data_IF_271301051495
#
_entry.id   IF_271301051495
#
_cell.length_a   1.000
_cell.length_b   1.000
_cell.length_c   1.000
_cell.angle_alpha   90.00
_cell.angle_beta   90.00
_cell.angle_gamma   90.00
#
_symmetry.space_group_name_H-M   'P 1'
#
loop_
_entity.id
_entity.type
_entity.pdbx_description
1 polymer ?
#
# COMPACT_ATOMS: atom_id res chain seq x y z
N UNK A 1 -4.38 10.20 17.30
CA UNK A 1 -5.70 8.92 17.67
C UNK A 1 -5.68 8.11 17.21
N UNK A 2 -6.71 6.94 17.87
CA UNK A 2 -7.12 5.51 17.13
C UNK A 2 -8.19 5.51 16.28
N UNK A 3 -7.88 4.35 15.24
CA UNK A 3 -9.11 4.29 14.70
C UNK A 3 -9.56 2.88 14.70
N UNK A 4 -11.05 2.37 14.43
CA UNK A 4 -11.32 1.23 14.47
C UNK A 4 -10.93 0.67 13.15
N UNK A 5 -10.86 -0.60 12.10
CA UNK A 5 -10.93 -0.79 11.09
C UNK A 5 -11.87 -2.23 11.34
N UNK A 6 -12.92 -2.38 10.27
CA UNK A 6 -13.41 -3.57 10.11
C UNK A 6 -12.96 -4.07 8.89
N UNK A 7 -12.90 -5.14 8.79
CA UNK A 7 -12.82 -5.93 7.56
C UNK A 7 -13.53 -7.31 7.33
N UNK A 8 -14.46 -6.94 6.38
CA UNK A 8 -15.27 -8.45 5.91
C UNK A 8 -15.00 -8.76 4.38
N UNK A 9 -15.20 -10.09 4.55
CA UNK A 9 -14.69 -10.71 3.08
C UNK A 9 -16.63 -10.89 2.36
N UNK A 10 -16.65 -10.55 1.40
CA UNK A 10 -17.63 -10.77 -0.16
C UNK A 10 -17.54 -11.35 -1.11
N UNK A 11 -18.89 -11.93 -1.63
CA UNK A 11 -18.66 -12.15 -3.24
C UNK A 11 -18.94 -11.28 -3.69
N UNK A 12 -18.38 -10.98 -4.97
CA UNK A 12 -18.93 -9.68 -5.86
C UNK A 12 -20.04 -8.98 -5.94
N UNK A 13 -21.15 -9.89 -6.06
CA UNK A 13 -22.27 -9.27 -6.14
C UNK A 13 -23.03 -8.67 -5.16
N UNK A 14 -22.11 -8.82 -3.91
CA UNK A 14 -22.73 -8.33 -2.59
C UNK A 14 -21.83 -6.97 -2.11
N UNK A 15 -20.71 -6.81 -2.95
CA UNK A 15 -20.31 -5.49 -2.77
C UNK A 15 -20.86 -4.26 -2.48
N UNK A 16 -21.82 -4.11 -3.80
CA UNK A 16 -22.37 -2.50 -3.38
C UNK A 16 -23.33 -2.73 -1.83
N UNK A 17 -23.78 -4.24 -1.28
CA UNK A 17 -24.55 -3.86 -0.55
C UNK A 17 -24.15 -3.65 0.64
N UNK A 18 -22.76 -4.17 0.54
CA UNK A 18 -21.76 -4.40 2.04
C UNK A 18 -21.06 -3.08 2.10
N UNK A 19 -21.00 -2.21 1.14
CA UNK A 19 -20.12 -0.37 0.76
C UNK A 19 -21.68 -0.31 1.62
N UNK A 20 -22.78 0.37 0.95
CA UNK A 20 -24.02 1.12 1.38
C UNK A 20 -24.50 0.85 3.22
N UNK A 21 -23.93 -0.89 3.49
CA UNK A 21 -24.37 -1.17 4.65
C UNK A 21 -23.05 -0.47 5.43
N UNK A 22 -21.80 -0.95 5.04
CA UNK A 22 -21.14 0.40 6.02
C UNK A 22 -20.52 1.67 6.29
N UNK A 23 -21.58 2.61 5.18
CA UNK A 23 -21.62 3.82 4.96
C UNK A 23 -22.63 4.25 5.85
N UNK A 24 -24.03 3.19 6.08
CA UNK A 24 -25.45 3.55 6.99
C UNK A 24 -24.97 3.75 8.44
N UNK A 25 -23.85 2.53 8.45
CA UNK A 25 -22.94 2.04 9.96
C UNK A 25 -22.17 3.69 10.47
N UNK A 26 -21.91 4.25 9.27
CA UNK A 26 -20.91 5.48 9.76
C UNK A 26 -19.33 5.23 9.45
N UNK A 27 -19.29 4.43 8.59
CA UNK A 27 -17.71 4.39 7.77
C UNK A 27 -17.37 5.59 7.55
N UNK A 28 -16.10 5.44 7.76
CA UNK A 28 -15.67 7.01 7.53
C UNK A 28 -14.77 7.42 6.23
N UNK A 29 -14.46 6.23 5.97
CA UNK A 29 -13.68 5.33 4.74
C UNK A 29 -14.10 3.41 4.28
N UNK A 30 -13.97 3.67 3.15
CA UNK A 30 -14.39 2.30 2.49
C UNK A 30 -13.28 1.59 1.54
N UNK A 31 -12.19 0.90 2.04
CA UNK A 31 -11.42 0.25 0.72
C UNK A 31 -11.39 -1.13 0.47
N UNK A 32 -11.33 -1.47 -0.53
CA UNK A 32 -11.84 -3.03 -1.52
C UNK A 32 -10.56 -2.98 -2.20
N UNK A 33 -10.20 -4.64 -1.07
CA UNK A 33 -8.95 -5.40 -2.06
C UNK A 33 -9.32 -6.59 -2.14
N UNK A 34 -8.36 -7.15 -3.14
CA UNK A 34 -8.60 -8.82 -3.35
C UNK A 34 -7.66 -9.64 -2.31
N UNK A 35 -8.56 -10.87 -2.34
CA UNK A 35 -8.16 -11.73 -1.03
C UNK A 35 -7.25 -12.89 -1.38
N UNK A 36 -7.17 -12.93 -2.90
CA UNK A 36 -6.09 -13.84 -3.92
C UNK A 36 -5.09 -13.87 -4.43
N UNK A 37 -4.82 -11.95 -4.63
CA UNK A 37 -4.03 -11.69 -5.90
C UNK A 37 -4.02 -12.10 -6.96
N UNK A 38 -5.40 -11.56 -7.15
CA UNK A 38 -5.42 -12.27 -8.92
C UNK A 38 -5.08 -10.94 -9.45
N UNK A 39 -4.36 -11.57 -10.83
CA UNK A 39 -4.58 -9.96 -11.64
C UNK A 39 -5.28 -9.17 -12.24
N UNK A 40 -5.46 -8.24 -12.04
CA UNK A 40 -6.82 -7.67 -12.37
C UNK A 40 -6.01 -7.03 -14.35
N UNK A 41 -5.95 -7.59 -14.96
CA UNK A 41 -5.23 -6.87 -16.68
C UNK A 41 -6.43 -5.89 -16.90
N UNK A 42 -5.51 -5.03 -17.72
CA UNK A 42 -6.24 -4.11 -18.79
C UNK A 42 -7.73 -4.05 -18.88
N UNK A 43 -8.66 -3.32 -18.32
CA UNK A 43 -10.05 -3.62 -18.80
C UNK A 43 -10.44 -2.69 -19.62
N UNK A 44 -11.67 -3.26 -20.17
CA UNK A 44 -12.40 -2.39 -21.45
C UNK A 44 -12.35 -0.85 -20.64
N UNK A 45 -11.80 0.30 -21.49
CA UNK A 45 -12.95 1.66 -21.15
C UNK A 45 -14.04 1.85 -20.65
N UNK A 46 -13.87 2.02 -19.50
CA UNK A 46 -14.81 2.62 -18.01
C UNK A 46 -15.61 1.17 -17.85
N UNK A 47 -15.15 0.55 -17.96
CA UNK A 47 -15.38 -0.72 -16.74
C UNK A 47 -14.20 -0.98 -15.62
N UNK A 48 -14.67 -1.35 -14.62
CA UNK A 48 -14.01 -1.03 -13.26
C UNK A 48 -14.49 -2.83 -12.96
N UNK A 49 -13.81 -3.94 -13.48
CA UNK A 49 -13.34 -5.18 -12.58
C UNK A 49 -13.26 -5.63 -11.13
N UNK A 50 -14.27 -5.95 -10.33
CA UNK A 50 -14.20 -6.54 -8.93
C UNK A 50 -13.36 -8.08 -9.22
N UNK A 51 -12.70 -8.31 -8.18
CA UNK A 51 -12.33 -10.00 -7.86
C UNK A 51 -13.59 -10.30 -7.30
N UNK A 52 -13.47 -11.84 -7.58
CA UNK A 52 -14.82 -13.12 -7.67
C UNK A 52 -14.88 -12.65 -5.73
N UNK A 53 -13.83 -12.39 -5.35
CA UNK A 53 -14.30 -12.04 -3.72
C UNK A 53 -13.38 -10.73 -3.54
N UNK A 54 -14.23 -10.44 -2.89
CA UNK A 54 -13.83 -8.89 -2.39
C UNK A 54 -13.59 -8.59 -0.97
N UNK A 55 -12.11 -8.18 -0.61
CA UNK A 55 -12.26 -7.49 1.11
C UNK A 55 -12.59 -6.53 0.97
N UNK A 56 -13.96 -5.86 1.68
CA UNK A 56 -13.87 -4.78 2.14
C UNK A 56 -13.18 -4.39 3.46
N UNK A 57 -12.67 -2.88 3.71
CA UNK A 57 -12.49 -2.51 5.23
C UNK A 57 -12.43 -1.32 5.25
N UNK A 58 -13.83 -1.19 6.31
CA UNK A 58 -14.48 0.00 6.72
C UNK A 58 -13.61 0.55 8.03
N UNK A 59 -13.28 2.23 7.39
CA UNK A 59 -12.81 2.83 8.92
C UNK A 59 -13.91 3.49 9.78
N UNK A 60 -13.46 3.45 11.43
CA UNK A 60 -14.63 3.65 11.67
C UNK A 60 -14.09 4.88 13.22
N UNK A 61 -14.87 5.55 13.82
CA UNK A 61 -14.24 6.21 15.12
C UNK A 61 -13.43 4.82 16.10
N UNK A 62 -12.71 5.03 16.77
CA UNK A 62 -12.22 4.30 17.69
C UNK A 62 -13.24 3.89 19.04
N UNK A 63 -14.78 4.76 19.41
CA UNK A 63 -15.22 4.68 20.11
C UNK A 63 -16.56 4.23 19.33
N UNK A 64 -16.58 3.63 18.25
CA UNK A 64 -17.59 2.98 17.91
C UNK A 64 -17.97 2.03 18.20
N UNK A 65 -19.70 1.79 18.17
CA UNK A 65 -19.86 -0.09 18.86
C UNK A 65 -20.21 -0.83 17.87
N UNK A 66 -19.15 -1.90 18.59
CA UNK A 66 -18.73 -2.97 17.49
C UNK A 66 -19.78 -4.09 17.47
N UNK A 67 -20.76 -3.88 18.49
CA UNK A 67 -21.99 -5.09 18.86
C UNK A 67 -23.03 -4.37 17.34
N UNK A 68 -23.44 -3.05 17.50
CA UNK A 68 -24.18 -2.57 16.41
C UNK A 68 -23.52 -2.79 15.23
N UNK A 69 -22.23 -2.67 14.69
CA UNK A 69 -21.44 -2.60 13.54
C UNK A 69 -21.82 -4.13 13.08
N UNK A 70 -21.76 -5.20 13.87
CA UNK A 70 -22.19 -6.64 13.74
C UNK A 70 -22.76 -7.09 13.56
N UNK A 71 -23.85 -6.68 14.56
CA UNK A 71 -25.60 -6.38 14.23
C UNK A 71 -26.08 -6.29 12.82
N UNK A 72 -25.60 -4.69 12.35
CA UNK A 72 -25.93 -4.22 11.26
C UNK A 72 -25.80 -4.53 9.98
N UNK A 73 -24.38 -5.16 9.78
CA UNK A 73 -23.75 -5.69 8.70
C UNK A 73 -24.33 -7.36 8.79
N UNK A 74 -24.92 -7.84 9.63
CA UNK A 74 -25.36 -9.37 9.83
C UNK A 74 -27.28 -9.14 9.44
N UNK A 75 -27.44 -7.90 9.60
CA UNK A 75 -28.97 -7.47 8.98
C UNK A 75 -29.13 -7.57 7.38
N UNK A 76 -27.80 -7.41 6.73
CA UNK A 76 -27.89 -7.62 5.43
C UNK A 76 -27.40 -9.08 4.58
N UNK A 77 -28.84 -9.77 4.01
CA UNK A 77 -28.45 -11.01 3.90
C UNK A 77 -27.33 -11.54 2.74
N UNK A 78 -26.90 -10.69 2.27
CA UNK A 78 -25.61 -10.98 1.40
C UNK A 78 -24.65 -10.79 2.36
N UNK A 79 -24.27 -10.38 3.57
CA UNK A 79 -23.26 -9.89 4.23
C UNK A 79 -22.88 -11.04 5.09
N UNK A 80 -24.29 -11.40 5.56
CA UNK A 80 -24.89 -12.15 7.08
C UNK A 80 -24.34 -13.19 8.05
N UNK A 81 -22.82 -13.02 7.88
CA UNK A 81 -21.91 -13.83 9.06
C UNK A 81 -21.32 -13.32 9.45
N UNK A 82 -21.25 -13.37 10.91
CA UNK A 82 -20.48 -12.53 12.13
C UNK A 82 -18.96 -13.37 11.94
N UNK A 83 -18.71 -14.68 11.70
CA UNK A 83 -17.35 -15.23 11.54
C UNK A 83 -16.85 -15.23 10.49
N UNK A 84 -17.25 -13.76 9.20
CA UNK A 84 -16.33 -13.01 8.49
C UNK A 84 -15.92 -11.89 8.73
N UNK A 85 -16.53 -11.00 9.80
CA UNK A 85 -16.22 -10.02 10.11
C UNK A 85 -15.17 -10.24 11.11
N UNK A 86 -13.89 -9.14 11.09
CA UNK A 86 -12.74 -8.86 11.58
C UNK A 86 -12.79 -7.74 12.20
N UNK A 87 -12.38 -7.61 13.44
CA UNK A 87 -11.85 -6.02 13.78
C UNK A 87 -10.05 -5.55 14.03
N UNK A 88 -9.67 -4.52 13.61
CA UNK A 88 -8.46 -4.36 14.08
C UNK A 88 -8.61 -2.67 14.23
N UNK A 89 -6.87 -2.77 14.99
CA UNK A 89 -7.00 -1.39 15.18
C UNK A 89 -5.42 0.21 14.75
N UNK A 90 -5.92 0.70 13.94
CA UNK A 90 -4.92 1.62 13.13
C UNK A 90 -4.90 2.80 14.11
N UNK A 91 -3.72 2.55 14.31
CA UNK A 91 -3.01 3.59 14.78
C UNK A 91 -2.55 4.92 14.42
N UNK A 92 -2.56 6.15 15.41
CA UNK A 92 -2.20 7.42 14.64
C UNK A 92 -0.46 7.16 14.59
N UNK A 93 -0.36 7.65 13.34
CA UNK A 93 1.01 6.96 12.56
C UNK A 93 0.87 8.71 12.14
N UNK A 94 2.11 9.01 12.21
CA UNK A 94 3.30 9.96 10.81
C UNK A 94 3.21 9.55 9.72
N UNK A 95 2.26 9.23 8.82
CA UNK A 95 2.07 8.64 7.55
C UNK A 95 3.13 9.06 6.42
N UNK A 96 3.13 10.35 6.92
CA UNK A 96 4.34 11.12 5.77
C UNK A 96 5.58 10.69 5.58
N UNK A 97 6.14 9.85 6.69
CA UNK A 97 7.53 8.96 7.28
C UNK A 97 7.17 7.88 7.72
N UNK A 98 5.94 7.12 7.81
CA UNK A 98 6.12 6.01 8.11
C UNK A 98 6.66 4.53 6.82
N UNK A 99 6.49 5.15 5.44
CA UNK A 99 7.34 4.34 5.19
C UNK A 99 8.88 4.43 4.42
N UNK A 100 9.77 5.87 4.99
CA UNK A 100 10.87 5.83 5.45
C UNK A 100 11.56 5.26 6.36
N UNK A 101 11.21 4.55 7.34
CA UNK A 101 11.41 3.64 8.52
C UNK A 101 11.75 2.25 7.84
N UNK A 102 11.45 2.07 6.13
CA UNK A 102 11.84 0.61 5.46
C UNK A 102 12.43 1.16 4.50
N UNK A 103 13.37 2.49 4.38
CA UNK A 103 13.77 2.32 3.47
C UNK A 103 15.26 2.09 4.05
N UNK A 104 15.82 1.17 3.27
CA UNK A 104 17.14 1.07 3.45
C UNK A 104 18.34 1.28 2.13
N UNK A 105 19.45 1.75 2.45
CA UNK A 105 20.09 1.61 1.42
C UNK A 105 20.42 0.77 0.62
N UNK A 106 20.01 0.80 -1.17
CA UNK A 106 20.04 -0.19 -2.15
C UNK A 106 20.91 -0.15 -2.90
N UNK A 107 21.53 -1.15 -2.86
CA UNK A 107 22.42 -1.09 -4.20
C UNK A 107 22.00 -1.54 -6.00
N UNK A 108 22.81 -1.04 -6.72
CA UNK A 108 21.98 -0.82 -8.03
C UNK A 108 23.65 -1.34 -8.80
N UNK A 109 23.48 -2.44 -9.66
CA UNK A 109 24.70 -3.22 -10.12
C UNK A 109 25.77 -3.44 -9.49
N UNK A 110 27.20 -2.87 -9.62
CA UNK A 110 28.45 -3.55 -9.27
C UNK A 110 28.75 -1.95 -7.66
N UNK A 111 28.80 -0.94 -8.05
CA UNK A 111 29.17 0.16 -7.34
C UNK A 111 28.52 0.58 -6.89
N UNK A 112 27.38 0.89 -7.51
CA UNK A 112 26.17 2.20 -7.52
C UNK A 112 25.05 2.08 -6.19
N UNK A 113 25.33 2.85 -5.32
CA UNK A 113 24.14 2.67 -3.80
C UNK A 113 23.09 3.97 -4.02
N UNK A 114 21.98 3.72 -3.23
CA UNK A 114 21.19 5.01 -2.92
C UNK A 114 21.01 4.59 -1.77
N UNK A 115 21.20 5.59 -1.02
CA UNK A 115 21.29 6.02 0.64
C UNK A 115 20.21 7.58 0.87
N UNK A 116 19.45 6.14 2.15
CA UNK A 116 18.91 7.61 2.22
C UNK A 116 19.79 8.37 3.80
N UNK A 117 19.27 9.27 3.94
CA UNK A 117 19.39 10.67 4.68
C UNK A 117 19.66 10.20 6.12
N UNK A 118 21.45 10.57 6.52
CA UNK A 118 21.48 9.92 7.71
C UNK A 118 22.24 8.45 7.87
N UNK A 119 21.87 7.98 6.74
CA UNK A 119 22.68 6.38 6.63
C UNK A 119 24.00 6.31 6.01
N UNK A 120 24.71 5.33 6.04
CA UNK A 120 25.54 4.95 6.04
C UNK A 120 26.20 3.45 4.92
N UNK A 121 26.98 3.30 3.91
CA UNK A 121 27.49 2.30 3.65
C UNK A 121 28.46 1.69 4.06
N UNK A 122 29.36 0.25 4.23
CA UNK A 122 30.48 0.02 4.21
C UNK A 122 31.46 0.62 3.62
N UNK A 123 32.75 1.75 4.25
CA UNK A 123 33.30 1.80 3.01
C UNK A 123 34.55 0.89 2.23
N UNK A 124 34.25 1.54 0.77
CA UNK A 124 34.72 0.71 -0.22
C UNK A 124 35.28 1.62 -1.08
N UNK A 125 35.70 2.06 -1.46
CA UNK A 125 36.49 2.75 -2.60
C UNK A 125 36.03 2.60 -3.99
N UNK A 126 35.69 2.00 -4.62
CA UNK A 126 34.90 1.26 -5.48
C UNK A 126 33.42 1.71 -5.73
N UNK A 127 32.86 1.98 -4.26
CA UNK A 127 30.97 2.24 -4.06
C UNK A 127 31.12 3.80 -4.55
N UNK A 128 30.50 3.84 -5.52
CA UNK A 128 29.52 5.37 -5.55
C UNK A 128 28.26 5.27 -4.81
N UNK A 129 28.47 6.24 -4.12
CA UNK A 129 26.79 7.08 -3.07
C UNK A 129 26.47 7.82 -3.26
N UNK A 130 24.92 7.69 -3.36
CA UNK A 130 24.20 8.91 -4.02
C UNK A 130 23.36 9.15 -2.66
N UNK A 131 23.46 10.23 -2.17
CA UNK A 131 22.44 10.21 -0.40
C UNK A 131 21.04 10.96 -1.41
N UNK A 132 19.81 10.14 -1.16
CA UNK A 132 18.37 10.49 -1.64
C UNK A 132 17.68 10.26 -0.91
N UNK A 133 17.18 11.51 -0.06
CA UNK A 133 15.84 11.40 0.70
C UNK A 133 14.65 11.30 -0.09
N UNK A 134 14.05 9.96 0.19
CA UNK A 134 12.95 9.86 -0.74
C UNK A 134 11.78 11.17 -0.26
N UNK A 135 11.84 11.84 -0.49
CA UNK A 135 10.61 13.04 -0.43
C UNK A 135 8.89 12.36 -0.76
N UNK A 136 8.02 13.00 -0.65
CA UNK A 136 6.91 13.18 -1.22
C UNK A 136 6.37 12.90 -2.93
N UNK A 137 7.59 12.64 -3.02
CA UNK A 137 7.36 13.10 -4.80
C UNK A 137 7.82 11.50 -5.49
N UNK A 138 7.93 11.30 -6.68
CA UNK A 138 8.13 10.31 -7.65
C UNK A 138 9.88 9.97 -7.72
N UNK A 139 10.56 8.78 -7.56
CA UNK A 139 11.97 8.74 -7.97
C UNK A 139 12.90 8.09 -6.66
N UNK A 140 11.96 7.40 -6.14
CA UNK A 140 12.91 6.37 -4.77
C UNK A 140 14.02 5.68 -5.38
N UNK A 141 14.53 4.96 -6.48
CA UNK A 141 14.57 4.09 -7.26
C UNK A 141 14.05 2.35 -6.87
N UNK A 142 13.16 2.56 -5.87
CA UNK A 142 12.45 1.11 -5.96
C UNK A 142 11.64 0.52 -6.85
N UNK A 143 11.37 1.36 -8.15
CA UNK A 143 10.01 0.93 -9.31
C UNK A 143 11.19 0.27 -10.01
N UNK A 144 10.70 -0.46 -10.78
CA UNK A 144 11.73 -1.85 -11.52
C UNK A 144 12.48 -1.09 -12.60
N UNK A 145 11.76 -0.32 -13.73
CA UNK A 145 12.06 0.88 -14.72
C UNK A 145 13.68 1.75 -14.11
N UNK A 146 13.22 2.36 -13.05
CA UNK A 146 14.78 3.24 -11.92
C UNK A 146 15.35 2.14 -11.87
N UNK A 147 15.30 0.98 -11.17
CA UNK A 147 16.47 0.28 -11.05
C UNK A 147 17.25 -0.25 -12.45
N UNK A 148 16.69 -0.94 -13.74
CA UNK A 148 17.44 -1.06 -14.69
C UNK A 148 17.91 -0.11 -15.27
N UNK A 149 17.31 1.53 -15.44
CA UNK A 149 18.06 2.59 -15.75
C UNK A 149 19.47 3.12 -14.88
N UNK A 150 19.50 2.79 -13.19
CA UNK A 150 20.60 2.49 -12.78
C UNK A 150 21.84 1.54 -12.67
N UNK A 151 21.09 0.50 -12.79
CA UNK A 151 22.03 -0.59 -13.40
C UNK A 151 22.54 -0.34 -14.88
N UNK A 152 22.20 -0.40 -15.58
CA UNK A 152 22.18 0.53 -16.32
C UNK A 152 23.45 1.39 -16.94
N UNK A 153 23.80 2.57 -15.95
CA UNK A 153 24.37 3.33 -15.87
C UNK A 153 25.59 2.98 -14.99
N UNK A 154 25.42 1.98 -14.26
CA UNK A 154 26.59 1.51 -13.00
C UNK A 154 27.38 0.62 -13.83
N UNK A 155 26.95 0.01 -15.30
CA UNK A 155 27.63 -0.76 -15.97
C UNK A 155 28.44 0.37 -17.55
N UNK A 156 28.11 1.26 -17.28
CA UNK A 156 28.53 2.55 -17.72
C UNK A 156 29.87 3.06 -17.22
N UNK A 157 31.06 2.10 -17.51
CA UNK A 157 32.53 2.51 -17.16
C UNK A 157 33.03 3.71 -18.16
N UNK A 158 32.52 4.35 -19.09
CA UNK A 158 33.00 5.23 -20.30
C UNK A 158 32.71 6.63 -19.86
N UNK A 159 31.70 7.08 -18.54
CA UNK A 159 31.22 8.40 -18.90
C UNK A 159 32.02 9.09 -17.48
N UNK A 160 33.19 9.05 -17.78
CA UNK A 160 34.35 10.13 -16.84
C UNK A 160 34.13 11.21 -18.10
N UNK A 161 33.25 12.36 -17.24
CA UNK A 161 33.77 13.54 -17.56
C UNK A 161 32.42 14.26 -17.99
N UNK A 162 31.45 13.41 -17.91
CA UNK A 162 29.84 14.51 -18.27
C UNK A 162 29.40 15.55 -17.54
N UNK A 163 29.74 16.80 -17.46
CA UNK A 163 28.77 17.62 -16.19
C UNK A 163 27.90 17.81 -17.03
N UNK A 164 26.34 17.46 -16.87
CA UNK A 164 25.21 18.22 -17.09
C UNK A 164 25.10 19.58 -16.25
#
# INVERSE_FOLDING_TARGET
>A
MAWLELSISVERDAVTAAEEALESLGALAITLQDVADHPVLEPEPGATPLWPVVQLRGLFDAAADRDRLVAGLCAVPAVGRPDRIRFGEVGDRDWTRAWMDRFRPMRFGRRLWIVPGGMEIAHDPANVAIALDPGLAFGTGTHPTTALCLEWLDAQTAVVGCVV
#
